data_IF_840979808119
#
_entry.id   IF_840979808119
#
_cell.length_a   1.000
_cell.length_b   1.000
_cell.length_c   1.000
_cell.angle_alpha   90.00
_cell.angle_beta   90.00
_cell.angle_gamma   90.00
#
_symmetry.space_group_name_H-M   'P 1'
#
loop_
_entity.id
_entity.type
_entity.pdbx_description
1 polymer ?
#
# COMPACT_ATOMS: atom_id res chain seq x y z
N UNK A 1 -21.65 -25.55 12.82
CA UNK A 1 -21.90 -24.75 11.55
C UNK A 1 -21.29 -23.41 12.34
N UNK A 2 -20.38 -22.76 12.84
CA UNK A 2 -20.53 -21.04 12.92
C UNK A 2 -19.15 -21.24 13.81
N UNK A 3 -18.14 -21.20 13.77
CA UNK A 3 -16.74 -20.52 14.16
C UNK A 3 -15.44 -20.32 13.35
N UNK A 4 -15.50 -19.49 12.67
CA UNK A 4 -14.39 -18.75 12.14
C UNK A 4 -14.56 -17.22 12.39
N UNK A 5 -14.75 -16.76 13.58
CA UNK A 5 -15.13 -15.05 13.86
C UNK A 5 -13.33 -14.67 14.88
N UNK A 6 -12.42 -15.30 14.35
CA UNK A 6 -11.01 -14.98 15.42
C UNK A 6 -9.81 -14.57 14.59
N UNK A 7 -9.86 -13.64 13.37
CA UNK A 7 -8.35 -13.32 12.49
C UNK A 7 -8.43 -11.83 12.66
N UNK A 8 -9.65 -11.21 12.79
CA UNK A 8 -9.22 -9.55 12.50
C UNK A 8 -8.40 -8.71 13.48
N UNK A 9 -8.61 -9.16 15.01
CA UNK A 9 -8.58 -7.86 16.21
C UNK A 9 -7.00 -8.05 17.18
N UNK A 10 -6.08 -8.83 16.21
CA UNK A 10 -4.82 -9.56 17.01
C UNK A 10 -3.67 -8.48 16.16
N UNK A 11 -3.71 -7.83 15.37
CA UNK A 11 -2.46 -7.49 14.66
C UNK A 11 -2.27 -6.04 14.21
N UNK A 12 -3.35 -5.05 15.54
CA UNK A 12 -2.81 -3.89 15.29
C UNK A 12 -2.29 -2.91 15.91
N UNK A 13 -0.82 -4.15 16.39
CA UNK A 13 0.35 -2.76 16.97
C UNK A 13 1.49 -3.27 16.15
N UNK A 14 1.32 -2.56 14.82
CA UNK A 14 2.62 -2.90 13.68
C UNK A 14 2.36 -2.00 12.84
N UNK A 15 3.62 -1.29 12.24
CA UNK A 15 4.41 -0.22 11.57
C UNK A 15 3.57 -0.51 10.22
N UNK A 16 2.43 0.83 10.07
CA UNK A 16 1.66 0.42 8.73
C UNK A 16 2.79 1.22 7.75
N UNK A 17 2.73 0.53 5.84
CA UNK A 17 3.54 1.29 5.16
C UNK A 17 2.85 2.26 4.51
N UNK A 18 1.58 2.99 5.06
CA UNK A 18 1.09 4.25 4.66
C UNK A 18 2.18 5.18 4.91
N UNK A 19 2.75 6.07 6.26
CA UNK A 19 3.25 7.19 6.38
C UNK A 19 5.02 6.67 4.78
N UNK A 20 5.91 5.41 4.82
CA UNK A 20 6.59 5.39 3.97
C UNK A 20 6.29 5.72 2.31
N UNK A 21 4.51 5.02 2.29
CA UNK A 21 4.37 5.09 0.64
C UNK A 21 3.89 7.30 0.44
N UNK A 22 3.28 7.56 1.67
CA UNK A 22 3.16 8.89 1.51
C UNK A 22 4.34 9.55 1.11
N UNK A 23 5.40 9.78 1.90
CA UNK A 23 7.00 10.07 1.72
C UNK A 23 7.12 10.07 0.16
N UNK A 24 7.26 8.43 -0.15
CA UNK A 24 7.46 8.48 -1.59
C UNK A 24 6.56 9.24 -2.58
N UNK A 25 5.31 9.15 -2.52
CA UNK A 25 4.76 9.90 -3.57
C UNK A 25 4.90 11.02 -3.86
N UNK A 26 4.93 11.93 -2.29
CA UNK A 26 5.39 13.57 -1.90
C UNK A 26 6.86 13.75 -2.91
N UNK A 27 8.00 12.83 -2.12
CA UNK A 27 9.50 12.86 -2.37
C UNK A 27 9.77 12.81 -3.88
N UNK A 28 9.32 11.88 -4.78
CA UNK A 28 9.91 11.27 -5.66
C UNK A 28 8.62 11.75 -7.03
N UNK A 29 7.51 11.23 -6.64
CA UNK A 29 6.22 11.24 -7.39
C UNK A 29 5.59 13.07 -7.63
N UNK A 30 6.14 13.54 -6.91
CA UNK A 30 5.69 15.16 -6.36
C UNK A 30 4.25 15.79 -6.14
N UNK A 31 3.62 14.32 -5.24
CA UNK A 31 2.36 14.41 -5.01
C UNK A 31 1.72 15.40 -4.22
N UNK A 32 0.76 16.36 -4.15
CA UNK A 32 0.68 17.27 -3.57
C UNK A 32 -0.01 16.04 -1.55
N UNK A 33 0.56 16.53 -0.71
CA UNK A 33 0.78 15.93 0.79
C UNK A 33 -1.22 15.84 0.96
N UNK A 34 -1.70 17.27 0.20
CA UNK A 34 -2.92 17.34 1.09
C UNK A 34 -4.05 16.52 0.05
N UNK A 35 -3.71 16.14 -1.09
CA UNK A 35 -4.71 15.13 -1.80
C UNK A 35 -4.17 13.81 -1.38
N UNK A 36 -3.14 13.27 -0.58
CA UNK A 36 -3.40 12.06 -0.10
C UNK A 36 -3.59 11.68 0.92
N UNK A 37 -4.91 10.85 0.84
CA UNK A 37 -6.05 10.20 2.03
C UNK A 37 -5.99 8.55 1.48
N UNK A 38 -5.99 7.52 2.38
CA UNK A 38 -6.42 6.30 2.20
C UNK A 38 -7.48 6.31 0.62
N UNK A 39 -8.36 7.16 1.15
CA UNK A 39 -9.70 7.38 0.10
C UNK A 39 -9.12 7.55 -1.56
N UNK A 40 -7.57 8.03 -1.41
CA UNK A 40 -7.13 8.99 -2.29
C UNK A 40 -7.06 7.81 -4.24
N UNK A 41 -7.59 7.89 -5.20
CA UNK A 41 -7.07 6.88 -5.93
C UNK A 41 -5.75 7.36 -6.87
N UNK A 42 -5.35 6.36 -7.41
CA UNK A 42 -4.16 6.38 -8.49
C UNK A 42 -4.21 7.62 -9.38
N UNK A 43 -5.31 7.95 -10.13
CA UNK A 43 -5.81 9.11 -10.86
C UNK A 43 -5.83 10.37 -10.16
N UNK A 44 -6.63 10.35 -9.26
CA UNK A 44 -6.86 11.61 -7.97
C UNK A 44 -5.13 12.37 -7.50
N UNK A 45 -4.66 11.12 -7.00
CA UNK A 45 -3.07 11.58 -6.97
C UNK A 45 -2.22 12.19 -8.06
N UNK A 46 -3.02 11.97 -9.34
CA UNK A 46 -2.20 12.46 -10.50
C UNK A 46 -1.08 11.69 -10.93
N UNK A 47 -1.35 10.12 -10.84
CA UNK A 47 -0.42 9.28 -11.02
C UNK A 47 -0.70 8.62 -12.11
N UNK A 48 0.00 8.38 -13.67
CA UNK A 48 -0.25 7.93 -14.66
C UNK A 48 0.11 5.99 -14.05
N UNK A 49 -0.81 5.46 -15.31
CA UNK A 49 -0.40 3.60 -15.29
C UNK A 49 0.88 3.33 -15.24
N UNK A 50 1.73 4.43 -15.62
CA UNK A 50 3.19 3.99 -15.83
C UNK A 50 3.90 4.50 -14.48
N UNK A 51 3.60 5.89 -13.82
CA UNK A 51 4.08 6.28 -12.02
C UNK A 51 3.55 5.25 -11.44
N UNK A 52 2.49 4.76 -11.74
CA UNK A 52 1.75 3.52 -10.72
C UNK A 52 2.63 2.15 -10.43
N UNK A 53 3.15 1.80 -11.79
CA UNK A 53 3.70 0.61 -11.95
C UNK A 53 5.61 1.11 -11.57
N UNK A 54 5.87 1.90 -11.55
CA UNK A 54 7.16 2.31 -10.68
C UNK A 54 6.95 2.75 -9.57
N UNK A 55 6.03 2.87 -9.05
CA UNK A 55 5.65 3.04 -7.49
C UNK A 55 5.70 1.82 -6.57
N UNK A 56 4.95 0.86 -7.41
CA UNK A 56 4.82 -0.83 -7.28
C UNK A 56 6.33 -0.93 -6.90
N UNK A 57 7.64 -1.31 -8.04
CA UNK A 57 8.85 -1.32 -7.93
C UNK A 57 9.52 -0.46 -6.75
N UNK A 58 9.33 0.36 -6.41
CA UNK A 58 10.05 1.26 -5.81
C UNK A 58 9.51 0.79 -3.99
N UNK A 59 8.43 0.66 -4.19
CA UNK A 59 7.72 0.16 -2.68
C UNK A 59 8.07 -1.48 -2.35
N UNK A 60 8.53 -2.51 -3.42
CA UNK A 60 9.25 -3.80 -3.48
C UNK A 60 10.38 -3.73 -3.24
N UNK A 61 11.12 -3.21 -3.99
CA UNK A 61 12.51 -2.64 -3.69
C UNK A 61 13.37 -1.79 -2.05
N UNK A 62 12.52 -1.21 -1.53
CA UNK A 62 12.80 -0.40 -0.50
C UNK A 62 12.33 -0.99 1.10
N UNK A 63 11.17 -1.85 0.57
CA UNK A 63 10.56 -2.71 1.83
C UNK A 63 10.54 -4.16 1.85
N UNK A 64 11.64 -4.73 0.86
CA UNK A 64 11.80 -5.92 0.27
C UNK A 64 11.03 -7.04 0.12
N UNK A 65 9.82 -6.67 -0.82
CA UNK A 65 8.74 -7.71 -0.91
C UNK A 65 8.08 -7.35 -2.39
N UNK A 66 7.03 -8.68 -2.42
CA UNK A 66 6.79 -8.81 -4.27
C UNK A 66 5.55 -8.64 -3.88
N UNK A 67 5.26 -7.82 -4.87
CA UNK A 67 3.62 -7.59 -5.20
C UNK A 67 3.70 -7.87 -6.15
N UNK A 68 2.95 -9.12 -6.49
CA UNK A 68 2.38 -10.19 -7.28
C UNK A 68 1.59 -9.11 -8.06
N UNK A 69 1.36 -8.73 -9.63
CA UNK A 69 0.24 -7.46 -10.74
C UNK A 69 -0.43 -8.13 -10.78
N UNK A 70 -1.20 -9.22 -10.20
CA UNK A 70 -2.07 -9.90 -10.37
C UNK A 70 -3.24 -10.33 -9.04
N UNK A 71 -2.46 -9.12 -8.28
CA UNK A 71 -3.20 -8.44 -7.19
C UNK A 71 -3.55 -7.10 -7.45
N UNK A 72 -4.62 -7.04 -8.59
CA UNK A 72 -5.10 -5.53 -9.15
C UNK A 72 -4.83 -4.38 -8.11
N UNK A 73 -3.67 -3.52 -8.66
CA UNK A 73 -3.55 -2.61 -8.53
C UNK A 73 -5.42 -1.63 -8.04
N UNK A 74 -5.17 -1.44 -6.69
CA UNK A 74 -6.29 -1.39 -5.75
C UNK A 74 -6.63 -0.21 -6.22
N UNK A 75 -7.94 0.40 -6.39
CA UNK A 75 -8.57 1.68 -7.06
C UNK A 75 -8.02 2.99 -5.99
N UNK A 76 -7.67 2.23 -4.48
CA UNK A 76 -7.63 3.61 -3.70
C UNK A 76 -6.04 3.06 -2.75
N UNK A 77 -5.49 4.11 -2.30
CA UNK A 77 -4.06 4.45 -2.03
C UNK A 77 -4.26 3.35 -0.59
N UNK A 78 -5.08 3.30 0.39
CA UNK A 78 -5.46 2.84 1.14
C UNK A 78 -5.47 0.95 1.62
N UNK A 79 -6.35 0.35 0.24
CA UNK A 79 -6.37 -0.63 -0.29
C UNK A 79 -4.85 -1.29 -0.60
N UNK A 80 -4.01 -0.52 -1.22
CA UNK A 80 -2.76 -1.10 -1.46
C UNK A 80 -1.56 -1.20 -0.38
N UNK A 81 -2.13 0.21 0.42
CA UNK A 81 -1.01 0.55 1.57
C UNK A 81 -1.93 -1.28 2.69
N UNK A 82 -3.22 -1.36 2.77
CA UNK A 82 -3.22 -2.78 3.28
C UNK A 82 -2.55 -4.15 2.82
N UNK A 83 -2.52 -3.94 1.62
CA UNK A 83 -1.95 -5.30 1.07
C UNK A 83 -0.20 -5.69 1.47
N UNK A 84 0.43 -4.09 0.60
CA UNK A 84 1.63 -3.94 1.83
C UNK A 84 1.89 -4.37 3.02
N UNK A 85 0.86 -4.14 4.03
CA UNK A 85 1.06 -4.46 5.33
C UNK A 85 1.03 -6.01 5.77
N UNK A 86 -0.14 -6.60 4.91
CA UNK A 86 0.13 -8.19 4.93
C UNK A 86 1.20 -8.85 4.50
N UNK A 87 1.96 -8.30 3.26
CA UNK A 87 3.09 -8.69 2.74
C UNK A 87 4.16 -8.70 3.67
N UNK A 88 4.01 -7.44 3.83
CA UNK A 88 5.34 -7.07 5.17
C UNK A 88 5.07 -8.02 6.31
N UNK A 89 4.38 -8.33 6.79
CA UNK A 89 3.50 -9.36 8.31
C UNK A 89 3.65 -10.35 7.86
N UNK A 90 3.63 -11.13 6.25
CA UNK A 90 4.14 -12.48 6.11
C UNK A 90 5.67 -12.67 5.93
N UNK A 91 6.52 -12.02 5.45
CA UNK A 91 7.88 -11.74 5.69
C UNK A 91 8.67 -12.16 6.92
N UNK A 92 8.00 -11.38 8.16
CA UNK A 92 8.55 -11.41 9.43
C UNK A 92 8.21 -12.91 9.82
N UNK A 93 7.20 -13.49 9.84
CA UNK A 93 6.70 -14.44 10.18
C UNK A 93 8.01 -15.72 9.97
#
# INVERSE_FOLDING_TARGET
MSSVSHHLARRYLRVSAYPFVARLLTEKYDVDPEVISPEATWEGLGLDSLSVVELIFDVEDELGIEIVAESQIFQTLGESVALVDELLQAKED
#
